data_IF_639733907109
#
_entry.id   IF_639733907109
#
_cell.length_a   1.000
_cell.length_b   1.000
_cell.length_c   1.000
_cell.angle_alpha   90.00
_cell.angle_beta   90.00
_cell.angle_gamma   90.00
#
_symmetry.space_group_name_H-M   'P 1'
#
loop_
_entity.id
_entity.type
_entity.pdbx_description
1 polymer ?
#
# COMPACT_ATOMS: atom_id res chain seq x y z
N UNK A 1 -34.63 0.81 15.34
CA UNK A 1 -33.44 0.62 15.90
C UNK A 1 -32.02 2.20 16.30
N UNK A 2 -31.86 2.10 16.87
CA UNK A 2 -30.99 3.05 17.51
C UNK A 2 -29.69 3.50 16.53
N UNK A 3 -29.21 4.46 15.82
CA UNK A 3 -27.92 4.31 15.72
C UNK A 3 -26.95 5.34 16.28
N UNK A 4 -25.77 4.36 16.28
CA UNK A 4 -24.27 5.13 16.94
C UNK A 4 -23.80 5.87 16.05
N UNK A 5 -23.55 7.30 16.29
CA UNK A 5 -22.96 8.26 15.29
C UNK A 5 -21.69 9.27 15.92
N UNK A 6 -20.51 8.50 14.91
CA UNK A 6 -19.76 9.00 15.15
C UNK A 6 -18.96 9.62 13.65
N UNK A 7 -18.05 10.83 13.58
CA UNK A 7 -16.74 10.53 12.24
C UNK A 7 -16.21 9.37 12.48
N UNK A 8 -15.89 8.87 11.54
CA UNK A 8 -15.37 7.45 11.51
C UNK A 8 -13.66 7.48 10.57
N UNK A 9 -14.23 9.06 9.81
CA UNK A 9 -12.88 8.95 9.26
C UNK A 9 -12.94 8.66 7.96
N UNK A 10 -13.70 8.21 7.33
CA UNK A 10 -14.18 7.49 6.02
C UNK A 10 -14.32 8.69 5.06
N UNK A 11 -13.34 8.36 3.88
CA UNK A 11 -13.54 9.32 2.91
C UNK A 11 -13.25 8.80 1.23
N UNK A 12 -14.38 9.23 0.13
CA UNK A 12 -14.33 8.62 -0.84
C UNK A 12 -13.08 8.94 -1.63
N UNK A 13 -12.08 8.34 -2.49
CA UNK A 13 -11.36 8.92 -3.47
C UNK A 13 -11.64 8.42 -5.09
N UNK A 14 -11.72 8.76 -5.94
CA UNK A 14 -11.61 8.49 -7.31
C UNK A 14 -10.58 8.27 -7.66
N UNK A 15 -10.35 7.02 -8.69
CA UNK A 15 -9.20 6.46 -9.05
C UNK A 15 -9.21 7.60 -10.57
N UNK A 16 -7.90 8.11 -10.45
CA UNK A 16 -7.42 8.63 -11.76
C UNK A 16 -8.76 9.77 -12.51
N UNK A 17 -9.07 10.33 -11.04
CA UNK A 17 -10.63 11.21 -11.59
C UNK A 17 -11.52 11.03 -11.85
N UNK A 18 -12.03 9.38 -12.34
CA UNK A 18 -12.86 9.01 -12.76
C UNK A 18 -13.56 8.19 -11.53
N UNK A 19 -15.38 9.15 -11.73
CA UNK A 19 -16.32 8.87 -10.97
C UNK A 19 -16.70 7.30 -10.95
N UNK A 20 -16.73 6.94 -11.95
CA UNK A 20 -16.92 5.09 -11.93
C UNK A 20 -16.09 4.38 -11.18
N UNK A 21 -14.91 5.14 -10.90
CA UNK A 21 -13.89 4.19 -10.02
C UNK A 21 -13.62 4.49 -8.87
N UNK A 22 -14.33 4.59 -7.60
CA UNK A 22 -14.69 5.17 -6.19
C UNK A 22 -13.66 4.15 -4.99
N UNK A 23 -13.22 4.59 -4.61
CA UNK A 23 -12.78 3.46 -3.58
C UNK A 23 -13.02 4.29 -2.07
N UNK A 24 -13.44 3.50 -0.96
CA UNK A 24 -13.58 4.16 0.36
C UNK A 24 -12.79 3.61 1.21
N UNK A 25 -12.14 4.92 2.41
CA UNK A 25 -11.15 4.07 3.65
C UNK A 25 -10.68 5.68 4.32
N UNK A 26 -10.08 5.18 5.40
CA UNK A 26 -9.67 6.16 6.07
C UNK A 26 -8.39 6.32 5.72
N UNK A 27 -7.45 7.28 4.98
CA UNK A 27 -6.58 7.88 5.01
C UNK A 27 -5.43 7.82 6.09
N UNK A 28 -5.87 7.74 7.36
CA UNK A 28 -5.17 8.05 8.56
C UNK A 28 -5.07 6.64 8.97
N UNK A 29 -5.24 5.85 8.74
CA UNK A 29 -5.94 4.52 9.45
C UNK A 29 -4.52 3.76 9.83
N UNK A 30 -4.05 3.67 10.79
CA UNK A 30 -2.06 3.57 10.85
C UNK A 30 -1.80 1.68 10.81
N UNK A 31 -3.11 1.04 10.51
CA UNK A 31 -3.25 -0.44 10.36
C UNK A 31 -3.09 -0.40 8.29
N UNK A 32 -4.09 0.02 7.89
CA UNK A 32 -3.99 0.33 6.56
C UNK A 32 -2.36 0.89 6.01
N UNK A 33 -2.02 1.98 6.02
CA UNK A 33 -0.63 2.42 5.82
C UNK A 33 0.31 0.99 6.36
N UNK A 34 0.60 0.54 7.32
CA UNK A 34 1.29 -0.79 7.52
C UNK A 34 0.78 -1.93 6.46
N UNK A 35 -0.28 -2.06 5.74
CA UNK A 35 -0.78 -2.93 5.65
C UNK A 35 0.23 -2.53 3.69
N UNK A 36 -0.41 -1.60 3.36
CA UNK A 36 0.54 -0.67 1.95
C UNK A 36 1.63 -1.04 1.86
N UNK A 37 2.47 -0.54 3.01
CA UNK A 37 3.99 -1.42 3.24
C UNK A 37 4.72 -2.14 3.00
N UNK A 38 3.90 -3.36 3.86
CA UNK A 38 3.97 -4.80 4.10
C UNK A 38 4.14 -5.29 2.67
N UNK A 39 3.02 -5.16 1.70
CA UNK A 39 2.66 -5.44 0.25
C UNK A 39 3.66 -4.71 -0.67
N UNK A 40 4.29 -3.21 -0.39
CA UNK A 40 5.63 -2.93 -1.10
C UNK A 40 6.65 -3.95 -0.79
N UNK A 41 6.97 -3.87 0.71
CA UNK A 41 8.09 -4.73 0.40
C UNK A 41 7.97 -6.37 0.32
N UNK A 42 6.92 -7.07 0.17
CA UNK A 42 6.99 -8.31 -0.14
C UNK A 42 6.62 -8.56 -1.63
N UNK A 43 6.35 -7.56 -2.39
CA UNK A 43 6.15 -7.26 -3.40
C UNK A 43 7.95 -7.10 -4.42
N UNK A 44 8.74 -5.94 -3.83
CA UNK A 44 9.62 -5.74 -3.83
C UNK A 44 10.96 -6.99 -4.04
N UNK A 45 10.55 -7.62 -2.71
CA UNK A 45 11.79 -9.09 -2.34
C UNK A 45 11.41 -10.09 -3.44
N UNK A 46 10.13 -10.23 -3.93
CA UNK A 46 9.93 -11.07 -4.82
C UNK A 46 10.26 -11.08 -6.45
N UNK A 47 11.39 -12.12 -6.68
CA UNK A 47 11.62 -11.70 -7.83
C UNK A 47 10.14 -11.82 -8.75
N UNK A 48 9.87 -10.99 -9.20
CA UNK A 48 9.32 -10.54 -10.35
C UNK A 48 10.17 -11.29 -11.65
N UNK A 49 9.20 -11.82 -12.86
CA UNK A 49 9.87 -12.71 -13.70
C UNK A 49 10.69 -11.65 -14.04
N UNK A 50 11.85 -11.74 -14.83
CA UNK A 50 12.49 -10.74 -15.65
C UNK A 50 11.81 -10.48 -17.02
N UNK A 51 11.31 -9.49 -17.54
CA UNK A 51 10.37 -9.31 -18.52
C UNK A 51 10.62 -10.30 -19.49
N UNK A 52 9.79 -10.35 -20.71
CA UNK A 52 10.34 -11.02 -22.03
C UNK A 52 11.33 -10.40 -22.72
N UNK A 53 12.34 -11.41 -22.23
CA UNK A 53 13.74 -11.31 -22.36
C UNK A 53 13.82 -11.91 -24.29
N UNK A 54 13.86 -10.67 -25.10
CA UNK A 54 13.58 -10.72 -26.49
C UNK A 54 14.96 -11.36 -27.17
N UNK A 55 15.03 -12.65 -28.39
CA UNK A 55 16.18 -12.43 -28.91
C UNK A 55 16.76 -11.39 -29.73
N UNK A 56 17.67 -11.48 -30.39
CA UNK A 56 18.27 -10.41 -30.71
C UNK A 56 17.46 -10.13 -32.56
N UNK A 57 16.19 -11.17 -32.98
CA UNK A 57 15.60 -11.14 -34.27
C UNK A 57 14.08 -9.93 -33.39
N UNK A 58 14.06 -9.99 -32.31
CA UNK A 58 13.01 -9.33 -32.02
C UNK A 58 11.71 -10.15 -31.15
N UNK A 59 11.93 -11.72 -31.53
CA UNK A 59 11.00 -12.62 -30.93
C UNK A 59 11.29 -13.25 -29.03
N UNK A 60 10.40 -13.23 -28.27
CA UNK A 60 10.61 -13.43 -27.57
C UNK A 60 11.50 -14.95 -26.95
N UNK A 61 12.38 -15.09 -25.98
CA UNK A 61 13.43 -15.91 -25.52
C UNK A 61 12.01 -16.84 -24.89
N UNK A 62 11.61 -16.62 -24.44
CA UNK A 62 10.55 -17.63 -23.07
C UNK A 62 9.15 -17.89 -23.91
N UNK A 63 8.81 -19.50 -23.00
CA UNK A 63 7.97 -20.24 -23.22
C UNK A 63 6.55 -19.30 -22.95
N UNK A 64 6.02 -18.42 -23.87
CA UNK A 64 4.50 -17.91 -23.63
C UNK A 64 3.44 -18.33 -22.96
N UNK A 65 3.44 -19.44 -23.11
CA UNK A 65 2.45 -20.23 -22.24
C UNK A 65 2.76 -20.51 -20.48
N UNK A 66 4.30 -20.65 -20.54
CA UNK A 66 4.78 -20.46 -18.87
C UNK A 66 5.21 -19.01 -18.51
N UNK A 67 5.20 -17.61 -19.42
CA UNK A 67 5.24 -16.41 -18.84
C UNK A 67 4.15 -16.07 -18.61
N UNK A 68 2.79 -16.67 -19.42
CA UNK A 68 1.34 -15.92 -18.95
C UNK A 68 0.53 -16.84 -17.85
N UNK A 69 1.31 -17.77 -17.43
CA UNK A 69 0.67 -18.33 -16.54
C UNK A 69 1.42 -18.07 -15.30
N UNK A 70 2.35 -17.41 -15.10
CA UNK A 70 3.39 -16.36 -14.22
C UNK A 70 2.37 -15.34 -14.12
N UNK A 71 2.24 -14.85 -14.73
CA UNK A 71 1.74 -13.44 -15.11
C UNK A 71 0.29 -13.30 -14.31
N UNK A 72 -0.81 -14.64 -15.14
CA UNK A 72 -1.88 -14.32 -14.20
C UNK A 72 -1.67 -14.98 -12.65
N UNK A 73 -0.84 -15.64 -12.24
CA UNK A 73 -0.33 -16.00 -11.11
C UNK A 73 -0.01 -14.94 -10.14
N UNK A 74 0.24 -14.04 -10.72
CA UNK A 74 0.89 -12.89 -10.00
C UNK A 74 -0.04 -11.94 -9.83
N UNK A 75 -1.29 -11.91 -10.68
CA UNK A 75 -2.12 -10.82 -10.50
C UNK A 75 -2.96 -11.67 -9.18
N UNK A 76 -3.38 -12.90 -9.50
CA UNK A 76 -4.43 -13.61 -8.49
C UNK A 76 -3.83 -13.37 -7.07
N UNK A 77 -2.33 -12.86 -6.99
CA UNK A 77 -1.73 -12.83 -5.30
C UNK A 77 -1.83 -11.39 -5.23
N UNK A 78 -2.00 -10.29 -6.42
CA UNK A 78 -1.82 -8.90 -6.28
C UNK A 78 -3.59 -8.70 -5.82
N UNK A 79 -4.28 -8.72 -6.37
CA UNK A 79 -5.54 -9.25 -6.23
C UNK A 79 -6.02 -9.27 -4.60
N UNK A 80 -5.85 -10.65 -4.09
CA UNK A 80 -5.20 -10.61 -2.38
C UNK A 80 -4.92 -9.60 -1.52
N UNK A 81 -3.80 -9.58 -2.15
CA UNK A 81 -2.75 -8.22 -1.46
C UNK A 81 -3.45 -6.99 -1.48
N UNK A 82 -4.00 -6.78 -2.42
CA UNK A 82 -4.78 -5.21 -2.48
C UNK A 82 -6.09 -4.96 -2.25
N UNK A 83 -6.78 -5.83 -2.17
CA UNK A 83 -8.44 -6.32 -1.28
C UNK A 83 -8.09 -6.53 0.60
N UNK A 84 -6.84 -7.19 0.62
CA UNK A 84 -6.64 -7.36 2.06
C UNK A 84 -6.36 -6.29 2.82
N UNK A 85 -5.35 -5.59 2.38
CA UNK A 85 -4.72 -3.68 2.62
C UNK A 85 -6.41 -3.20 3.48
N UNK A 86 -7.62 -3.05 2.32
CA UNK A 86 -8.38 -2.18 2.35
C UNK A 86 -9.78 -3.23 3.20
N UNK A 87 -9.49 -4.71 3.81
CA UNK A 87 -10.59 -5.77 3.97
C UNK A 87 -11.87 -5.60 2.96
N UNK A 88 -11.74 -5.36 1.61
CA UNK A 88 -12.94 -4.82 1.08
C UNK A 88 -12.13 -4.81 -0.44
N UNK A 89 -13.08 -5.30 -1.75
CA UNK A 89 -13.08 -5.42 -2.72
C UNK A 89 -13.22 -4.58 -3.51
N UNK A 90 -11.46 -4.10 -3.72
CA UNK A 90 -10.93 -2.86 -4.35
C UNK A 90 -9.94 -3.26 -5.71
N UNK A 91 -9.76 -4.34 -5.55
CA UNK A 91 -8.82 -4.62 -7.02
C UNK A 91 -8.94 -4.07 -8.35
N UNK A 92 -10.40 -4.55 -8.51
CA UNK A 92 -10.90 -4.34 -9.84
C UNK A 92 -11.24 -2.71 -10.60
N UNK A 93 -11.77 -2.02 -9.21
CA UNK A 93 -11.95 -0.92 -9.32
C UNK A 93 -10.48 -0.33 -9.43
N UNK A 94 -9.17 -0.20 -8.43
CA UNK A 94 -8.24 -0.04 -8.27
C UNK A 94 -7.87 0.00 -10.39
N UNK A 95 -7.41 -1.47 -10.62
CA UNK A 95 -6.57 -1.68 -11.62
C UNK A 95 -7.09 -1.70 -13.05
N UNK A 96 -8.85 -1.39 -12.94
CA UNK A 96 -9.81 -1.40 -13.87
C UNK A 96 -9.78 -2.38 -15.39
N UNK A 97 -9.29 -3.65 -14.54
CA UNK A 97 -9.36 -4.84 -15.90
C UNK A 97 -7.94 -5.36 -16.46
N UNK A 98 -6.79 -4.63 -15.91
CA UNK A 98 -5.48 -3.63 -16.43
C UNK A 98 -4.46 -5.11 -15.69
N UNK A 99 -3.18 -5.93 -16.35
CA UNK A 99 -2.65 -6.68 -15.70
C UNK A 99 -1.56 -5.37 -14.33
N UNK A 100 -1.09 -6.05 -13.06
CA UNK A 100 -0.74 -5.05 -12.47
C UNK A 100 0.83 -5.10 -12.75
N UNK A 101 1.09 -5.94 -13.44
CA UNK A 101 2.56 -5.84 -14.37
C UNK A 101 2.66 -5.00 -15.46
N UNK A 102 1.52 -4.22 -15.97
CA UNK A 102 1.80 -3.03 -16.81
C UNK A 102 2.89 -2.39 -16.46
N UNK A 103 3.84 -1.84 -17.73
CA UNK A 103 4.86 -1.20 -17.71
C UNK A 103 4.07 0.47 -17.68
N UNK A 104 4.47 0.80 -16.84
CA UNK A 104 3.92 2.84 -16.95
C UNK A 104 5.53 3.56 -16.56
N UNK A 105 6.10 3.78 -17.68
CA UNK A 105 7.51 4.46 -17.71
C UNK A 105 8.76 3.54 -17.20
N UNK A 106 9.16 3.31 -16.24
CA UNK A 106 10.30 2.61 -15.53
C UNK A 106 10.07 1.78 -14.48
N UNK A 107 8.43 1.65 -13.90
CA UNK A 107 7.60 1.22 -12.71
C UNK A 107 6.66 0.21 -13.27
N UNK A 108 6.43 -1.13 -13.08
CA UNK A 108 5.08 -1.57 -12.94
C UNK A 108 4.26 -0.93 -12.50
N UNK A 109 2.73 -1.21 -13.19
CA UNK A 109 1.27 -0.65 -12.81
C UNK A 109 1.27 -0.83 -10.94
N UNK A 110 1.40 -2.09 -10.39
CA UNK A 110 0.88 -1.78 -9.13
C UNK A 110 2.03 -0.91 -8.12
N UNK A 111 3.44 -0.72 -9.03
CA UNK A 111 4.01 0.13 -7.91
C UNK A 111 3.88 1.15 -8.25
N UNK A 112 3.23 2.32 -9.35
CA UNK A 112 2.65 3.20 -9.44
C UNK A 112 1.31 3.83 -8.51
N UNK A 113 0.60 2.46 -8.35
CA UNK A 113 -0.26 2.50 -7.52
C UNK A 113 -0.41 2.30 -5.76
N UNK A 114 0.95 1.52 -5.28
CA UNK A 114 1.11 1.69 -4.04
C UNK A 114 2.05 2.87 -3.83
N UNK A 115 2.44 3.72 -4.50
CA UNK A 115 2.94 5.19 -4.53
C UNK A 115 2.03 5.81 -4.33
N UNK A 116 0.87 6.22 -5.02
CA UNK A 116 -0.39 6.74 -5.41
C UNK A 116 -0.44 6.84 -3.96
N UNK A 117 -1.29 5.57 -3.34
CA UNK A 117 -1.58 5.19 -2.53
C UNK A 117 -0.80 5.39 -0.73
N UNK A 118 0.20 5.55 -1.07
CA UNK A 118 1.32 6.41 -0.13
C UNK A 118 1.37 7.83 0.11
N UNK A 119 1.02 8.66 -1.10
CA UNK A 119 1.02 9.95 -1.38
C UNK A 119 -0.33 10.57 -0.66
N UNK A 120 -1.84 9.85 -0.63
CA UNK A 120 -2.55 10.14 -0.23
C UNK A 120 -2.54 9.89 1.43
N UNK A 121 -1.89 8.96 1.84
CA UNK A 121 -1.49 8.92 3.35
C UNK A 121 -0.41 9.80 4.08
N UNK A 122 0.14 10.58 2.92
CA UNK A 122 1.40 11.22 3.72
C UNK A 122 1.32 12.10 4.89
N UNK A 123 -0.06 12.85 4.19
CA UNK A 123 -0.03 13.79 5.53
C UNK A 123 -0.75 13.38 7.19
N UNK A 124 -1.12 12.12 6.85
CA UNK A 124 -1.30 11.09 8.02
C UNK A 124 -0.20 10.70 8.96
N UNK A 125 1.00 10.12 7.88
CA UNK A 125 1.87 9.39 8.41
C UNK A 125 2.99 10.89 8.85
N UNK A 126 2.53 12.18 8.62
CA UNK A 126 3.78 13.18 9.15
C UNK A 126 3.03 13.46 10.41
N UNK A 127 1.51 13.30 10.65
CA UNK A 127 0.53 14.05 11.42
C UNK A 127 0.58 12.88 12.74
N UNK A 128 0.81 11.59 12.15
CA UNK A 128 1.43 10.35 13.60
C UNK A 128 2.69 10.35 14.03
N UNK A 129 3.86 10.82 13.22
CA UNK A 129 5.35 11.10 13.44
C UNK A 129 5.04 11.95 14.77
N UNK A 130 4.42 13.09 14.33
CA UNK A 130 4.50 14.31 14.94
C UNK A 130 3.75 14.03 16.50
N UNK A 131 2.64 13.69 16.65
CA UNK A 131 2.17 13.04 17.32
C UNK A 131 2.66 11.85 18.72
N UNK A 132 3.35 10.95 17.85
CA UNK A 132 4.14 9.93 19.12
C UNK A 132 5.45 10.41 19.24
N UNK A 133 6.21 10.53 18.14
CA UNK A 133 7.17 11.94 18.78
C UNK A 133 7.02 13.08 20.06
N UNK A 134 5.70 13.60 20.16
CA UNK A 134 5.44 14.20 20.93
C UNK A 134 5.26 13.15 22.53
N UNK A 135 4.36 12.36 22.26
CA UNK A 135 4.16 11.74 23.50
C UNK A 135 5.53 11.21 24.44
N UNK A 136 6.08 10.38 22.79
CA UNK A 136 7.10 9.98 23.24
C UNK A 136 8.59 10.38 23.90
N UNK A 137 8.48 11.70 23.61
CA UNK A 137 9.15 12.66 24.02
C UNK A 137 8.94 13.20 25.35
N UNK A 138 8.00 13.13 25.83
CA UNK A 138 6.64 13.50 27.15
C UNK A 138 6.99 12.01 28.21
N UNK A 139 6.55 10.61 27.55
CA UNK A 139 7.17 9.67 28.46
C UNK A 139 8.55 9.26 28.83
N UNK A 140 9.63 9.98 27.63
CA UNK A 140 11.33 10.06 28.21
C UNK A 140 11.23 10.88 29.47
N UNK A 141 10.83 12.08 29.56
CA UNK A 141 10.56 13.24 30.54
C UNK A 141 10.12 12.87 31.70
N UNK A 142 9.32 11.90 31.65
CA UNK A 142 8.38 11.21 32.93
C UNK A 142 9.33 10.11 33.29
N UNK A 143 9.96 9.15 32.57
CA UNK A 143 10.80 8.51 32.94
C UNK A 143 11.90 9.11 33.53
N UNK A 144 13.15 10.15 33.14
CA UNK A 144 13.63 10.65 33.38
C UNK A 144 13.42 11.38 34.94
N UNK A 145 12.47 12.03 35.13
CA UNK A 145 11.98 12.19 36.04
C UNK A 145 11.98 11.44 37.32
N UNK A 146 11.24 10.23 37.40
CA UNK A 146 11.44 9.04 38.00
C UNK A 146 12.57 8.52 38.29
N UNK A 147 13.92 8.89 37.25
CA UNK A 147 14.79 7.75 37.10
C UNK A 147 15.30 8.74 38.27
N UNK A 148 15.75 10.05 38.17
CA UNK A 148 16.05 11.33 39.23
C UNK A 148 15.95 11.31 40.54
N UNK A 149 14.10 10.95 40.51
CA UNK A 149 13.49 10.92 42.05
C UNK A 149 14.05 9.41 42.71
N UNK A 150 14.02 8.70 42.10
CA UNK A 150 14.59 7.50 42.69
C UNK A 150 16.16 7.60 43.49
N UNK A 151 16.64 8.11 43.45
CA UNK A 151 17.72 9.01 43.71
C UNK A 151 19.08 7.71 42.94
N UNK A 152 18.79 7.77 41.73
CA UNK A 152 20.33 7.09 40.79
C UNK A 152 21.47 8.19 41.17
N UNK A 153 22.72 7.38 41.48
CA UNK A 153 23.70 8.14 41.75
C UNK A 153 23.99 9.10 40.12
#
# INVERSE_FOLDING_TARGET
MRSLNFNDGYESFMVNDDPNRVIRFNPADPEIINRVLNVQNEFSVHQIPEGIVLNPDGSPKTDLEKDGAYVAEFAVAMRKAFNSIFNADVYDTIFAGQSPLCIIGQNYLFEEVLKGLLELMQPAVKAYNKKNRKKMSQYLKDVETDEISTGQP
#
